data_IF_631037705261
#
_entry.id   IF_631037705261
#
_cell.length_a   1.000
_cell.length_b   1.000
_cell.length_c   1.000
_cell.angle_alpha   90.00
_cell.angle_beta   90.00
_cell.angle_gamma   90.00
#
_symmetry.space_group_name_H-M   'P 1'
#
loop_
_entity.id
_entity.type
_entity.pdbx_description
1 polymer ?
#
# COMPACT_ATOMS: atom_id res chain seq x y z
N UNK A 1 -61.51 -0.91 18.52
CA UNK A 1 -61.54 -2.00 17.21
C UNK A 1 -60.64 -1.44 16.24
N UNK A 2 -61.45 -0.16 15.80
CA UNK A 2 -60.90 0.93 14.69
C UNK A 2 -59.17 1.21 15.04
N UNK A 3 -58.68 1.38 16.23
CA UNK A 3 -57.26 1.96 16.27
C UNK A 3 -56.71 0.50 16.78
N UNK A 4 -57.08 -0.77 16.48
CA UNK A 4 -56.35 -1.95 16.21
C UNK A 4 -56.24 -1.92 14.88
N UNK A 5 -57.41 -2.02 14.04
CA UNK A 5 -57.34 -2.00 12.54
C UNK A 5 -55.86 -1.05 12.15
N UNK A 6 -56.05 0.08 12.50
CA UNK A 6 -55.26 1.25 12.21
C UNK A 6 -53.76 1.36 13.00
N UNK A 7 -53.63 0.41 13.78
CA UNK A 7 -52.18 -0.02 13.88
C UNK A 7 -51.68 -1.04 13.02
N UNK A 8 -52.28 -2.02 13.25
CA UNK A 8 -52.53 -3.63 12.40
C UNK A 8 -51.65 -2.67 11.02
N UNK A 9 -52.50 -1.63 10.27
CA UNK A 9 -52.75 -1.42 8.64
C UNK A 9 -50.98 -0.76 8.71
N UNK A 10 -50.94 -0.19 9.92
CA UNK A 10 -49.76 0.91 9.19
C UNK A 10 -48.60 -0.14 9.93
N UNK A 11 -48.05 -1.50 10.44
CA UNK A 11 -47.50 -2.38 10.79
C UNK A 11 -47.21 -2.94 9.35
N UNK A 12 -48.33 -3.02 8.82
CA UNK A 12 -48.22 -3.83 7.51
C UNK A 12 -47.49 -3.28 6.46
N UNK A 13 -47.72 -1.69 6.49
CA UNK A 13 -47.68 -0.68 5.48
C UNK A 13 -45.57 -0.48 5.29
N UNK A 14 -45.28 -0.40 7.10
CA UNK A 14 -43.80 -0.56 7.19
C UNK A 14 -42.90 -1.69 6.56
N UNK A 15 -43.04 -3.30 6.49
CA UNK A 15 -42.82 -4.25 6.07
C UNK A 15 -42.30 -4.16 4.70
N UNK A 16 -42.93 -3.00 3.52
CA UNK A 16 -42.93 -2.45 2.53
C UNK A 16 -41.64 -1.71 2.23
N UNK A 17 -41.20 -1.22 3.40
CA UNK A 17 -40.39 -0.01 3.49
C UNK A 17 -38.65 -0.82 2.82
N UNK A 18 -38.16 -0.77 1.51
CA UNK A 18 -36.86 -0.97 1.07
C UNK A 18 -36.28 0.09 1.69
N UNK A 19 -35.83 0.31 2.76
CA UNK A 19 -34.99 1.90 3.73
C UNK A 19 -33.95 0.91 3.43
N UNK A 20 -33.03 -0.21 2.71
CA UNK A 20 -32.08 -0.68 2.89
C UNK A 20 -31.30 -0.63 1.66
N UNK A 21 -30.50 0.55 1.11
CA UNK A 21 -29.25 0.48 0.05
C UNK A 21 -28.75 -0.06 0.43
N UNK A 22 -28.02 -1.53 -0.53
CA UNK A 22 -27.44 -2.31 -0.29
C UNK A 22 -25.70 -1.47 -1.19
N UNK A 23 -25.57 -0.67 -0.23
CA UNK A 23 -24.41 -0.05 -0.75
C UNK A 23 -23.42 -1.17 -0.90
N UNK A 24 -22.52 -1.44 -2.42
CA UNK A 24 -21.40 -2.25 -2.98
C UNK A 24 -20.31 -0.95 -2.16
N UNK A 25 -18.91 -1.47 -2.53
CA UNK A 25 -17.94 -0.96 -2.12
C UNK A 25 -17.80 0.56 -3.61
N UNK A 26 -17.90 1.69 -2.68
CA UNK A 26 -17.90 2.87 -3.47
C UNK A 26 -16.93 3.75 -3.66
N UNK A 27 -16.69 3.68 -4.92
CA UNK A 27 -14.96 4.36 -4.80
C UNK A 27 -15.65 5.90 -5.48
N UNK A 28 -14.85 7.11 -4.96
CA UNK A 28 -14.53 8.47 -4.86
C UNK A 28 -14.99 8.61 -6.62
N UNK A 29 -15.03 10.03 -6.33
CA UNK A 29 -15.23 10.86 -7.71
C UNK A 29 -13.71 10.47 -8.41
N UNK A 30 -13.49 10.52 -9.77
CA UNK A 30 -12.08 10.08 -10.74
C UNK A 30 -11.18 11.22 -10.37
N UNK A 31 -11.40 12.21 -9.88
CA UNK A 31 -10.24 13.56 -9.66
C UNK A 31 -9.67 13.45 -8.33
N UNK A 32 -10.65 13.04 -7.52
CA UNK A 32 -10.06 12.59 -6.13
C UNK A 32 -9.18 11.23 -6.73
N UNK A 33 -9.83 10.08 -7.02
CA UNK A 33 -9.03 8.56 -7.37
C UNK A 33 -7.79 8.82 -7.91
N UNK A 34 -7.73 9.76 -8.74
CA UNK A 34 -6.29 9.92 -9.85
C UNK A 34 -5.26 10.61 -8.68
N UNK A 35 -6.05 11.90 -7.35
CA UNK A 35 -5.09 12.63 -6.90
C UNK A 35 -4.58 11.33 -5.91
N UNK A 36 -5.42 10.39 -5.20
CA UNK A 36 -4.40 9.21 -4.46
C UNK A 36 -3.89 8.31 -4.89
N UNK A 37 -4.18 8.09 -6.38
CA UNK A 37 -3.03 7.09 -7.14
C UNK A 37 -2.15 7.90 -7.79
N UNK A 38 -1.53 8.70 -7.05
CA UNK A 38 -0.82 9.71 -8.29
C UNK A 38 0.87 9.02 -7.57
N UNK A 39 1.38 8.80 -8.19
CA UNK A 39 2.82 8.09 -7.97
C UNK A 39 3.76 9.37 -6.92
N UNK A 40 4.38 8.30 -5.92
CA UNK A 40 5.31 9.36 -4.76
C UNK A 40 6.32 9.17 -5.80
N UNK A 41 7.03 10.43 -5.38
CA UNK A 41 8.42 10.69 -5.98
C UNK A 41 9.33 9.80 -4.62
N UNK A 42 10.43 8.79 -5.66
CA UNK A 42 11.00 8.06 -5.18
C UNK A 42 12.35 8.59 -4.05
N UNK A 43 12.02 7.77 -3.30
CA UNK A 43 13.37 7.52 -1.93
C UNK A 43 14.77 7.71 -2.33
N UNK A 44 15.98 8.49 -2.48
CA UNK A 44 16.78 9.02 -3.10
C UNK A 44 18.06 8.37 -1.84
N UNK A 45 18.49 7.20 -1.99
CA UNK A 45 19.97 6.65 -1.60
C UNK A 45 21.04 7.21 -2.35
N UNK A 46 22.06 8.23 -2.37
CA UNK A 46 23.40 8.47 -2.70
C UNK A 46 24.74 8.24 -1.90
N UNK A 47 25.61 7.63 -2.32
CA UNK A 47 26.71 7.05 -2.10
C UNK A 47 27.84 8.31 -1.62
N UNK A 48 28.98 8.00 -1.05
CA UNK A 48 29.67 8.96 0.24
C UNK A 48 30.14 10.25 -1.05
N UNK A 49 30.86 9.75 -1.88
CA UNK A 49 31.22 10.30 -3.11
C UNK A 49 30.07 11.52 -4.08
N UNK A 50 28.95 11.16 -3.84
CA UNK A 50 27.85 12.07 -4.68
C UNK A 50 27.55 11.78 -5.90
N UNK A 51 28.03 10.69 -6.39
CA UNK A 51 28.20 10.07 -7.75
C UNK A 51 26.85 9.20 -8.69
N UNK A 52 26.80 8.16 -7.46
CA UNK A 52 26.17 7.13 -7.40
C UNK A 52 24.35 7.84 -6.83
N UNK A 53 23.24 7.37 -7.66
CA UNK A 53 21.85 7.34 -6.97
C UNK A 53 21.36 6.18 -6.96
N UNK A 54 20.89 6.20 -6.14
CA UNK A 54 19.69 4.68 -6.20
C UNK A 54 18.26 5.32 -5.60
N UNK A 55 17.09 5.44 -6.88
CA UNK A 55 15.62 5.47 -6.83
C UNK A 55 14.77 4.20 -6.29
N UNK A 56 14.54 4.73 -5.32
CA UNK A 56 13.65 3.76 -4.82
C UNK A 56 11.91 3.75 -4.21
N UNK A 57 11.69 3.97 -5.30
CA UNK A 57 9.83 3.50 -5.85
C UNK A 57 8.84 2.87 -5.11
N UNK A 58 7.69 3.07 -4.16
CA UNK A 58 7.07 2.27 -3.53
C UNK A 58 5.57 3.33 -3.89
N UNK A 59 4.38 2.48 -3.47
CA UNK A 59 3.45 2.75 -3.39
C UNK A 59 2.83 3.75 -2.26
N UNK A 60 1.72 4.74 -2.65
CA UNK A 60 1.64 5.65 -1.51
C UNK A 60 0.60 4.49 -0.33
N UNK A 61 -0.05 3.51 -0.66
CA UNK A 61 -0.54 2.37 0.11
C UNK A 61 -0.36 1.18 0.07
N UNK A 62 -0.50 0.80 1.13
CA UNK A 62 -0.17 -0.97 1.33
C UNK A 62 -1.32 -1.68 0.46
N UNK A 63 -1.63 -2.98 -0.22
CA UNK A 63 -2.19 -3.57 -1.14
C UNK A 63 -3.20 -4.31 0.44
N UNK A 64 -5.04 -3.96 -0.05
CA UNK A 64 -5.41 -5.31 0.83
C UNK A 64 -4.93 -6.28 1.47
N UNK A 65 -4.06 -7.47 -0.27
CA UNK A 65 -3.43 -8.54 0.26
C UNK A 65 -2.33 -8.14 1.25
N UNK A 66 -1.84 -7.05 1.45
CA UNK A 66 -0.74 -7.14 2.12
C UNK A 66 -0.93 -6.79 3.60
N UNK A 67 -2.35 -6.66 3.38
CA UNK A 67 -3.13 -5.67 4.75
C UNK A 67 -3.55 -7.25 5.94
N UNK A 68 -3.85 -7.89 4.81
CA UNK A 68 -4.55 -9.20 5.32
C UNK A 68 -3.53 -10.39 5.56
N UNK A 69 -2.43 -9.97 5.01
CA UNK A 69 -0.95 -11.06 5.93
C UNK A 69 -1.44 -11.09 7.73
N UNK A 70 -0.83 -11.85 7.41
CA UNK A 70 -1.02 -12.82 9.51
C UNK A 70 -0.25 -11.54 9.89
N UNK A 71 -0.24 -11.47 11.51
CA UNK A 71 0.29 -10.64 12.23
C UNK A 71 0.12 -11.34 13.56
N UNK A 72 1.29 -11.78 13.76
CA UNK A 72 1.71 -12.27 15.18
C UNK A 72 2.22 -10.73 16.24
N UNK A 73 1.32 -11.00 17.71
CA UNK A 73 1.47 -9.81 18.68
C UNK A 73 2.20 -10.73 19.18
N UNK A 74 3.73 -10.12 19.46
CA UNK A 74 4.46 -10.63 20.85
C UNK A 74 5.32 -9.04 21.55
N UNK A 75 5.01 -9.08 22.86
CA UNK A 75 5.33 -8.27 23.51
C UNK A 75 5.58 -6.63 23.36
N UNK A 76 4.24 -6.99 22.53
CA UNK A 76 4.10 -5.26 21.81
C UNK A 76 4.27 -5.09 20.52
N UNK A 77 5.06 -6.13 19.75
CA UNK A 77 5.56 -5.75 18.43
C UNK A 77 4.57 -6.36 17.93
N UNK A 78 4.09 -5.86 16.66
CA UNK A 78 3.57 -6.96 15.02
C UNK A 78 4.58 -7.30 14.69
N UNK A 79 4.24 -8.86 14.17
CA UNK A 79 5.61 -9.25 13.41
C UNK A 79 4.34 -10.44 12.30
N UNK A 80 5.54 -10.40 11.01
CA UNK A 80 5.18 -11.28 10.17
C UNK A 80 5.73 -12.57 10.47
N UNK A 81 4.65 -13.77 10.57
CA UNK A 81 5.14 -15.21 10.91
C UNK A 81 6.03 -15.81 9.83
N UNK A 82 5.92 -15.49 8.73
CA UNK A 82 6.11 -16.04 7.39
C UNK A 82 7.88 -15.16 7.07
N UNK A 83 7.57 -13.77 6.95
CA UNK A 83 8.78 -12.84 6.66
C UNK A 83 9.84 -12.71 8.27
N UNK A 84 9.67 -13.22 9.20
CA UNK A 84 10.08 -12.19 10.61
C UNK A 84 10.61 -11.27 10.75
N UNK A 85 10.16 -10.30 10.50
CA UNK A 85 10.14 -8.81 10.22
C UNK A 85 8.51 -7.97 10.19
N UNK A 86 8.62 -6.53 11.06
CA UNK A 86 7.40 -5.92 11.09
C UNK A 86 6.05 -6.32 9.92
N UNK A 87 5.13 -6.48 10.96
CA UNK A 87 3.73 -6.70 9.77
C UNK A 87 3.37 -5.88 9.03
N UNK A 88 4.10 -4.26 9.06
CA UNK A 88 3.54 -2.96 9.00
C UNK A 88 4.81 -2.34 8.01
N UNK A 89 5.89 -3.13 7.76
CA UNK A 89 7.20 -2.62 6.74
C UNK A 89 6.35 -1.82 5.66
N UNK A 90 6.90 -1.58 5.11
CA UNK A 90 6.92 -0.35 3.86
C UNK A 90 7.76 -0.81 2.96
N UNK A 91 7.09 -1.76 1.64
CA UNK A 91 8.22 -2.02 0.49
C UNK A 91 8.42 -1.12 -0.44
N UNK A 92 9.53 -1.47 -1.42
CA UNK A 92 9.54 -0.99 -2.93
C UNK A 92 9.58 -1.68 -3.46
N UNK A 93 8.58 -1.56 -4.82
CA UNK A 93 8.38 -2.40 -5.95
C UNK A 93 8.85 -1.61 -7.00
N UNK A 94 10.08 -0.91 -6.95
CA UNK A 94 10.78 -0.87 -8.69
C UNK A 94 12.00 0.14 -7.59
N UNK A 95 13.13 -0.16 -8.90
CA UNK A 95 14.33 0.53 -8.41
C UNK A 95 15.28 0.56 -9.48
N UNK A 96 15.96 2.27 -9.80
CA UNK A 96 16.12 2.82 -10.48
C UNK A 96 17.51 3.56 -9.85
N UNK A 97 18.65 3.25 -11.22
CA UNK A 97 19.91 4.04 -10.66
C UNK A 97 20.56 4.78 -11.06
N UNK A 98 21.17 5.55 -11.36
CA UNK A 98 21.50 6.71 -12.29
C UNK A 98 22.82 7.28 -11.72
N UNK A 99 23.74 8.34 -12.21
CA UNK A 99 24.83 8.92 -12.03
C UNK A 99 24.24 10.18 -11.41
N UNK A 100 24.88 11.16 -10.72
CA UNK A 100 24.23 12.43 -10.14
C UNK A 100 23.83 13.05 -11.43
N UNK A 101 25.18 13.16 -12.25
CA UNK A 101 25.35 14.24 -13.47
C UNK A 101 24.37 13.70 -14.69
N UNK A 102 23.49 12.26 -14.47
CA UNK A 102 22.77 11.95 -15.47
C UNK A 102 21.45 12.46 -15.54
N UNK A 103 21.02 13.06 -16.42
CA UNK A 103 19.65 13.28 -16.46
C UNK A 103 18.10 11.95 -16.69
N UNK A 104 18.62 11.17 -16.78
CA UNK A 104 17.39 9.87 -17.17
C UNK A 104 18.51 8.58 -16.20
N UNK A 105 17.62 7.72 -15.49
CA UNK A 105 17.79 6.80 -15.15
C UNK A 105 17.77 5.55 -15.61
N UNK A 106 18.43 4.33 -15.17
CA UNK A 106 18.28 3.17 -15.49
C UNK A 106 17.62 2.36 -14.38
N UNK A 107 16.83 1.31 -15.66
CA UNK A 107 15.72 0.44 -14.97
C UNK A 107 16.80 -0.41 -14.15
N UNK A 108 16.92 -1.27 -12.90
CA UNK A 108 17.18 -2.67 -12.58
C UNK A 108 16.74 -3.51 -13.31
N UNK A 109 17.65 -4.68 -14.02
CA UNK A 109 17.18 -5.71 -14.55
C UNK A 109 17.31 -6.85 -13.65
N UNK A 110 16.33 -7.88 -13.71
CA UNK A 110 16.40 -9.24 -13.43
C UNK A 110 15.80 -9.28 -11.83
N UNK A 111 14.76 -8.39 -11.35
CA UNK A 111 13.91 -7.73 -10.67
C UNK A 111 12.77 -9.24 -10.75
N UNK A 112 12.07 -9.65 -9.88
CA UNK A 112 10.85 -10.63 -9.99
C UNK A 112 9.65 -9.69 -10.41
N UNK A 113 8.68 -10.30 -10.64
CA UNK A 113 7.53 -9.74 -11.60
C UNK A 113 6.87 -9.00 -10.47
N UNK A 114 6.76 -8.97 -9.36
CA UNK A 114 6.34 -8.20 -8.06
C UNK A 114 7.01 -8.15 -7.11
N UNK A 115 7.90 -7.00 -6.85
CA UNK A 115 9.06 -7.40 -5.73
C UNK A 115 8.96 -6.73 -4.82
N UNK A 116 8.85 -7.36 -3.66
CA UNK A 116 8.92 -6.44 -2.07
C UNK A 116 10.07 -6.62 -1.49
N UNK A 117 10.95 -5.44 -1.70
CA UNK A 117 11.86 -4.95 -1.67
C UNK A 117 11.95 -4.01 -0.37
N UNK A 118 13.13 -4.54 0.98
CA UNK A 118 13.06 -3.54 2.21
C UNK A 118 14.34 -3.70 2.68
N UNK A 119 15.04 -3.32 3.31
CA UNK A 119 16.73 -2.99 4.21
C UNK A 119 17.49 -3.15 3.27
N UNK A 120 17.69 -1.91 2.59
CA UNK A 120 18.36 -1.06 1.49
C UNK A 120 19.55 -0.65 2.31
N UNK A 121 20.59 -1.28 1.83
CA UNK A 121 22.20 -1.34 2.41
C UNK A 121 22.56 -1.04 1.52
N UNK A 122 23.93 0.09 1.23
CA UNK A 122 25.21 -0.22 0.56
C UNK A 122 26.45 -1.00 1.09
N UNK A 123 27.22 -1.61 0.78
CA UNK A 123 28.36 -2.28 1.07
C UNK A 123 29.09 -1.42 1.43
N UNK A 124 30.06 -1.50 2.55
CA UNK A 124 31.18 -0.52 3.17
C UNK A 124 31.88 0.30 1.62
N UNK A 125 32.41 -0.36 0.89
CA UNK A 125 32.72 0.46 -0.46
C UNK A 125 32.15 0.90 -1.15
N UNK A 126 30.37 1.00 -1.17
CA UNK A 126 29.42 1.52 -1.77
C UNK A 126 29.51 1.24 -3.17
N UNK A 127 30.49 -0.14 -4.12
CA UNK A 127 30.26 -0.64 -5.14
C UNK A 127 28.61 -1.41 -5.55
N UNK A 128 27.92 -1.76 -4.26
CA UNK A 128 26.68 -2.77 -4.31
C UNK A 128 25.94 -2.46 -3.16
N UNK A 129 24.56 -3.23 -3.83
CA UNK A 129 23.55 -2.53 -3.02
C UNK A 129 23.00 -3.71 -2.48
N UNK A 130 22.87 -4.02 -1.50
CA UNK A 130 21.91 -5.37 -0.61
C UNK A 130 20.93 -5.16 -0.21
N UNK A 131 19.89 -5.58 -0.10
CA UNK A 131 18.24 -5.20 -0.10
C UNK A 131 17.69 -7.10 0.30
N UNK A 132 16.29 -6.79 0.99
CA UNK A 132 15.36 -8.53 1.20
C UNK A 132 14.18 -7.79 0.69
#
# INVERSE_FOLDING_TARGET
>A
MKKLFLAFSFSMLSLLALAQEKLTYQQPPKEILELVNAPLAPSVQIDRKGENLVLLYRDPFNSIAELSEEEMRLAGLRINPKTNIGSRTNYYNNIEVKKASAANAEAVTGLPANPRMSNFRWSPEQDMMAFT
#
